data_IF_435977840620
#
_entry.id   IF_435977840620
#
_cell.length_a   1.000
_cell.length_b   1.000
_cell.length_c   1.000
_cell.angle_alpha   90.00
_cell.angle_beta   90.00
_cell.angle_gamma   90.00
#
_symmetry.space_group_name_H-M   'P 1'
#
loop_
_entity.id
_entity.type
_entity.pdbx_description
1 polymer ?
#
# COMPACT_ATOMS: atom_id res chain seq x y z
N UNK A 1 20.33 21.70 -40.57
CA UNK A 1 19.19 21.61 -39.37
C UNK A 1 18.74 20.78 -39.75
N UNK A 2 18.06 20.28 -40.44
CA UNK A 2 17.02 19.41 -40.85
C UNK A 2 17.77 18.15 -40.67
N UNK A 3 18.90 17.49 -40.96
CA UNK A 3 19.79 16.22 -40.93
C UNK A 3 20.15 16.33 -39.09
N UNK A 4 20.29 17.24 -38.64
CA UNK A 4 20.93 17.32 -37.48
C UNK A 4 19.69 16.87 -36.32
N UNK A 5 18.18 17.07 -36.53
CA UNK A 5 17.03 17.09 -36.18
C UNK A 5 16.96 15.41 -36.17
N UNK A 6 16.84 15.10 -37.53
CA UNK A 6 16.69 14.08 -37.56
C UNK A 6 17.27 13.04 -37.14
N UNK A 7 18.60 13.28 -36.89
CA UNK A 7 19.95 12.04 -36.42
C UNK A 7 19.66 12.16 -34.60
N UNK A 8 19.29 12.99 -34.04
CA UNK A 8 18.20 13.62 -32.71
C UNK A 8 17.43 12.86 -32.77
N UNK A 9 16.55 12.62 -33.37
CA UNK A 9 15.18 12.35 -33.50
C UNK A 9 15.08 10.42 -33.58
N UNK A 10 16.05 10.03 -34.34
CA UNK A 10 16.92 8.42 -34.33
C UNK A 10 17.51 8.10 -33.35
N UNK A 11 17.99 8.88 -32.29
CA UNK A 11 18.85 8.47 -31.41
C UNK A 11 18.11 8.55 -30.42
N UNK A 12 17.44 9.50 -29.92
CA UNK A 12 16.00 9.08 -29.39
C UNK A 12 15.20 7.93 -29.54
N UNK A 13 14.62 7.55 -30.53
CA UNK A 13 13.95 6.98 -31.17
C UNK A 13 15.17 5.27 -30.64
N UNK A 14 16.30 5.44 -30.98
CA UNK A 14 16.80 4.08 -30.90
C UNK A 14 17.55 3.93 -29.14
N UNK A 15 17.26 5.10 -28.31
CA UNK A 15 17.78 4.85 -26.49
C UNK A 15 16.10 4.73 -25.93
N UNK A 16 15.22 4.59 -26.62
CA UNK A 16 13.84 4.11 -26.42
C UNK A 16 13.79 3.06 -26.36
N UNK A 17 14.63 1.98 -25.14
CA UNK A 17 13.94 1.18 -24.76
C UNK A 17 12.37 1.68 -23.98
N UNK A 18 11.37 1.29 -24.78
CA UNK A 18 9.81 1.95 -24.53
C UNK A 18 10.23 1.13 -23.50
N UNK A 19 10.23 2.66 -22.29
CA UNK A 19 10.15 2.64 -20.94
C UNK A 19 8.59 2.00 -20.55
N UNK A 20 7.78 1.16 -20.22
CA UNK A 20 6.52 1.47 -20.38
C UNK A 20 5.87 1.59 -18.73
N UNK A 21 5.37 2.58 -18.63
CA UNK A 21 4.82 3.10 -17.65
C UNK A 21 4.41 1.76 -16.73
N UNK A 22 3.87 0.41 -17.06
CA UNK A 22 3.79 -0.46 -16.17
C UNK A 22 5.33 -0.89 -15.61
N UNK A 23 6.02 -0.64 -16.09
CA UNK A 23 7.74 -1.15 -15.66
C UNK A 23 8.03 -0.70 -13.87
N UNK A 24 6.80 -0.10 -13.71
CA UNK A 24 6.61 0.97 -12.33
C UNK A 24 6.15 -0.26 -11.32
N UNK A 25 5.28 -1.44 -11.67
CA UNK A 25 4.88 -2.42 -10.76
C UNK A 25 6.14 -3.61 -10.46
N UNK A 26 7.05 -3.83 -12.21
CA UNK A 26 7.81 -4.84 -12.27
C UNK A 26 9.37 -3.71 -11.23
N UNK A 27 9.41 -2.93 -10.78
CA UNK A 27 10.28 -2.27 -10.30
C UNK A 27 9.72 -2.14 -8.90
N UNK A 28 8.77 -2.37 -8.22
CA UNK A 28 8.35 -2.20 -7.26
C UNK A 28 8.35 -3.77 -5.99
N UNK A 29 7.97 -4.74 -7.56
CA UNK A 29 8.27 -5.98 -6.92
C UNK A 29 9.26 -7.01 -6.90
N UNK A 30 10.52 -6.03 -7.67
CA UNK A 30 11.93 -6.55 -7.96
C UNK A 30 12.54 -6.44 -6.64
N UNK A 31 13.10 -7.38 -6.45
CA UNK A 31 14.04 -7.79 -5.07
C UNK A 31 15.51 -8.26 -5.01
N UNK A 32 15.71 -7.06 -6.57
CA UNK A 32 17.35 -6.79 -6.71
C UNK A 32 17.21 -5.38 -6.62
N UNK A 33 16.03 -4.31 -6.27
CA UNK A 33 16.16 -3.41 -5.93
C UNK A 33 15.90 -2.93 -4.56
N UNK A 34 16.93 -2.40 -4.19
CA UNK A 34 16.36 -1.52 -2.52
C UNK A 34 15.36 -0.54 -2.41
N UNK A 35 14.85 -0.24 -1.55
CA UNK A 35 13.07 0.43 -1.27
C UNK A 35 14.04 2.03 -1.78
N UNK A 36 15.24 2.24 -1.45
CA UNK A 36 15.96 3.63 -2.10
C UNK A 36 16.07 3.71 -3.77
N UNK A 37 16.76 2.55 -4.14
CA UNK A 37 16.60 2.65 -5.66
C UNK A 37 15.11 2.83 -6.27
N UNK A 38 14.20 2.11 -5.76
CA UNK A 38 13.00 1.59 -6.45
C UNK A 38 12.18 3.08 -6.19
N UNK A 39 12.34 4.17 -4.55
CA UNK A 39 11.60 5.11 -4.84
C UNK A 39 12.35 6.46 -5.78
N UNK A 40 13.66 6.03 -6.22
CA UNK A 40 14.53 7.10 -7.02
C UNK A 40 13.68 6.53 -8.69
N UNK A 41 13.87 5.46 -8.85
CA UNK A 41 13.24 5.40 -10.20
C UNK A 41 11.81 5.35 -10.40
N UNK A 42 10.57 5.04 -9.25
CA UNK A 42 9.26 5.38 -9.77
C UNK A 42 9.14 7.08 -9.39
N UNK A 43 10.23 7.64 -8.83
CA UNK A 43 10.08 9.33 -8.99
C UNK A 43 10.47 9.56 -10.78
N UNK A 44 11.31 9.07 -11.28
CA UNK A 44 11.38 9.48 -12.76
C UNK A 44 10.70 8.74 -13.63
N UNK A 45 9.85 7.83 -13.23
CA UNK A 45 8.89 7.75 -14.34
C UNK A 45 7.74 8.38 -14.02
N UNK A 46 7.52 8.40 -12.96
CA UNK A 46 6.13 9.98 -12.29
C UNK A 46 6.58 11.63 -12.59
N UNK A 47 7.76 11.93 -12.91
CA UNK A 47 8.15 13.15 -13.10
C UNK A 47 9.15 13.22 -13.99
N UNK A 48 9.86 12.57 -14.64
CA UNK A 48 10.65 12.26 -16.14
C UNK A 48 9.81 12.54 -17.36
N UNK A 49 8.89 10.90 -16.91
CA UNK A 49 8.14 10.45 -17.55
C UNK A 49 7.25 10.55 -17.82
N UNK A 50 6.53 11.20 -16.87
CA UNK A 50 5.18 11.40 -16.58
C UNK A 50 4.35 10.25 -17.09
N UNK A 51 4.49 9.27 -16.31
CA UNK A 51 3.76 7.81 -15.80
C UNK A 51 2.51 8.54 -14.95
N UNK A 52 1.19 7.73 -15.25
CA UNK A 52 0.37 8.41 -13.84
C UNK A 52 0.57 7.47 -12.74
N UNK A 53 0.78 8.23 -11.74
CA UNK A 53 0.99 7.75 -10.50
C UNK A 53 -0.21 7.10 -10.26
N UNK A 54 -1.40 6.97 -10.41
CA UNK A 54 -2.80 6.12 -9.86
C UNK A 54 -3.01 5.32 -10.64
N UNK A 55 -1.79 4.78 -11.80
CA UNK A 55 -2.16 3.48 -13.12
C UNK A 55 -2.31 2.14 -11.79
N UNK A 56 -3.14 1.56 -12.56
CA UNK A 56 -3.75 0.24 -11.80
C UNK A 56 -3.78 -1.00 -12.81
N UNK A 57 -3.45 -2.26 -12.03
CA UNK A 57 -3.74 -3.44 -13.20
C UNK A 57 -4.28 -3.61 -12.44
N UNK A 58 -5.49 -4.86 -13.46
CA UNK A 58 -6.44 -5.59 -13.15
C UNK A 58 -5.94 -6.76 -13.31
N UNK A 59 -5.85 -7.41 -12.45
CA UNK A 59 -5.61 -8.95 -12.21
C UNK A 59 -7.11 -9.74 -12.57
N UNK A 60 -6.85 -10.28 -13.82
CA UNK A 60 -8.39 -10.99 -14.51
C UNK A 60 -9.12 -12.22 -13.69
N UNK A 61 -8.57 -12.55 -12.64
CA UNK A 61 -9.01 -13.31 -11.76
C UNK A 61 -9.22 -13.03 -10.22
N UNK A 62 -9.15 -11.74 -9.94
CA UNK A 62 -9.24 -11.03 -8.73
C UNK A 62 -10.26 -9.75 -9.07
N UNK A 63 -11.43 -9.63 -8.62
CA UNK A 63 -12.45 -8.21 -8.59
C UNK A 63 -11.47 -7.17 -7.96
N UNK A 64 -10.67 -6.98 -8.24
CA UNK A 64 -9.64 -5.93 -7.24
C UNK A 64 -8.54 -5.24 -8.24
N UNK A 65 -8.30 -3.78 -8.14
CA UNK A 65 -7.65 -3.29 -9.21
C UNK A 65 -6.70 -2.63 -7.90
N UNK A 66 -5.04 -3.68 -7.65
CA UNK A 66 -4.19 -2.72 -7.14
C UNK A 66 -3.80 -1.70 -8.04
N UNK A 67 -2.92 -0.67 -7.14
CA UNK A 67 -2.30 0.87 -7.78
C UNK A 67 -0.73 0.37 -7.46
N UNK A 68 0.04 1.08 -7.46
CA UNK A 68 1.61 1.10 -7.30
C UNK A 68 1.50 1.10 -5.77
N UNK A 69 0.54 1.93 -4.72
CA UNK A 69 0.65 2.05 -3.43
C UNK A 69 0.27 0.57 -2.49
N UNK A 70 -0.06 -0.16 -3.02
CA UNK A 70 -0.83 -1.51 -2.30
C UNK A 70 0.45 -2.54 -2.61
N UNK A 71 1.08 -2.33 -3.85
CA UNK A 71 2.92 -3.08 -4.25
C UNK A 71 3.69 -2.83 -3.39
N UNK A 72 3.65 -1.30 -2.78
CA UNK A 72 4.81 -1.08 -2.42
C UNK A 72 4.59 -1.31 -0.85
N UNK A 73 3.18 -1.64 -0.29
CA UNK A 73 2.83 -1.87 0.86
C UNK A 73 3.47 -3.71 0.86
N UNK A 74 2.62 -4.31 0.12
CA UNK A 74 2.95 -5.76 -0.09
C UNK A 74 4.78 -6.01 0.26
N UNK A 75 5.17 -5.54 -0.64
CA UNK A 75 6.73 -5.62 -0.53
C UNK A 75 7.82 -4.99 0.30
N UNK A 76 6.98 -4.76 1.39
CA UNK A 76 7.61 -3.65 2.45
C UNK A 76 8.40 -2.56 2.07
N UNK A 77 8.11 -2.05 0.88
CA UNK A 77 8.95 -0.60 0.44
C UNK A 77 8.30 0.39 1.05
N UNK A 78 8.52 1.05 2.24
CA UNK A 78 8.15 2.32 3.01
C UNK A 78 8.72 3.61 2.16
N UNK A 79 9.50 3.91 2.05
CA UNK A 79 10.17 4.77 1.05
C UNK A 79 9.70 5.20 -0.30
N UNK A 80 9.45 3.62 -1.08
CA UNK A 80 8.39 4.05 -2.28
C UNK A 80 7.18 4.54 -2.03
N UNK A 81 6.46 3.81 -0.67
CA UNK A 81 5.55 3.77 -0.48
C UNK A 81 4.89 5.57 -0.68
N UNK A 82 6.15 6.25 0.67
CA UNK A 82 6.25 7.62 1.07
C UNK A 82 6.11 8.82 -0.73
N UNK A 83 7.13 7.90 -1.77
CA UNK A 83 7.19 8.88 -2.63
C UNK A 83 5.69 8.72 -3.27
N UNK A 84 5.26 7.70 -3.55
CA UNK A 84 4.27 7.44 -4.60
C UNK A 84 2.49 7.97 -3.77
N UNK A 85 2.76 8.49 -1.95
CA UNK A 85 1.86 9.27 -1.54
C UNK A 85 2.47 10.59 -1.84
N UNK A 86 3.28 11.04 -1.76
CA UNK A 86 3.96 12.60 -2.17
C UNK A 86 3.61 12.92 -3.43
N UNK A 87 3.30 11.96 -4.47
CA UNK A 87 2.89 12.33 -5.68
C UNK A 87 1.73 12.06 -5.92
N UNK A 88 0.84 11.93 -5.51
CA UNK A 88 -0.68 12.13 -5.07
C UNK A 88 -1.20 10.98 -5.78
N UNK A 89 -0.64 9.81 -5.15
CA UNK A 89 -1.62 7.89 -5.74
C UNK A 89 -2.58 8.01 -5.09
N UNK A 90 -3.48 7.55 -5.18
CA UNK A 90 -4.63 7.71 -4.68
C UNK A 90 -4.99 6.04 -3.65
N UNK A 91 -5.26 6.73 -2.38
CA UNK A 91 -5.76 5.73 -1.36
C UNK A 91 -6.54 4.79 -1.81
N UNK A 92 -6.71 3.34 -1.99
CA UNK A 92 -7.72 2.74 -2.33
C UNK A 92 -8.39 1.27 -1.02
N UNK A 93 -9.82 1.28 -1.48
CA UNK A 93 -10.28 0.21 -0.56
C UNK A 93 -9.13 -1.65 -0.46
N UNK A 94 -8.51 -1.36 -1.48
CA UNK A 94 -7.71 -2.56 -1.75
C UNK A 94 -6.74 -2.29 -1.04
N UNK A 95 -5.80 -1.43 -0.52
CA UNK A 95 -4.70 -1.10 0.25
C UNK A 95 -5.59 -1.20 1.77
N UNK A 96 -6.35 -0.70 1.99
CA UNK A 96 -7.04 -0.74 3.63
C UNK A 96 -7.30 -2.33 3.60
N UNK A 97 -7.79 -3.33 2.70
CA UNK A 97 -7.94 -4.80 2.65
C UNK A 97 -6.81 -5.75 3.15
N UNK A 98 -5.58 -5.06 2.35
CA UNK A 98 -4.11 -5.37 2.25
C UNK A 98 -3.92 -5.48 3.73
N UNK A 99 -4.13 -4.13 4.79
CA UNK A 99 -3.59 -3.69 5.90
C UNK A 99 -4.46 -4.57 6.55
N UNK A 100 -5.61 -5.05 6.74
CA UNK A 100 -6.56 -5.71 7.45
C UNK A 100 -6.11 -7.38 7.25
N UNK A 101 -5.76 -7.84 6.08
CA UNK A 101 -5.10 -8.82 6.02
C UNK A 101 -3.79 -9.09 6.20
N UNK A 102 -2.44 -8.39 6.78
CA UNK A 102 -1.85 -8.23 7.52
C UNK A 102 -1.69 -8.71 9.15
N UNK A 103 -2.93 -8.07 9.33
CA UNK A 103 -3.16 -8.84 11.20
C UNK A 103 -3.66 -10.64 11.08
N UNK A 104 -4.56 -10.48 9.97
CA UNK A 104 -4.75 -12.59 10.17
C UNK A 104 -2.97 -13.14 9.75
N UNK A 105 -2.43 -12.48 8.44
CA UNK A 105 -0.95 -12.92 8.39
C UNK A 105 -0.04 -13.08 9.57
N UNK A 106 -0.10 -12.25 10.38
CA UNK A 106 0.94 -11.81 11.59
C UNK A 106 0.07 -13.08 12.67
N UNK A 107 -0.71 -13.06 12.99
CA UNK A 107 -1.23 -14.04 14.13
C UNK A 107 -0.80 -15.46 13.39
N UNK A 108 -1.31 -15.79 12.05
CA UNK A 108 -0.86 -17.07 11.30
C UNK A 108 1.01 -17.29 11.60
N UNK A 109 1.76 -16.54 11.02
CA UNK A 109 2.81 -16.16 11.53
C UNK A 109 3.47 -16.44 12.76
N UNK A 110 2.81 -16.38 13.64
CA UNK A 110 3.12 -16.52 14.97
C UNK A 110 2.48 -17.67 16.23
N UNK A 111 1.61 -18.44 15.11
CA UNK A 111 0.84 -19.60 15.84
C UNK A 111 -0.30 -19.28 16.11
N UNK A 112 -0.61 -18.74 16.39
CA UNK A 112 -2.07 -17.86 16.55
C UNK A 112 -2.89 -17.89 15.69
N UNK A 113 -3.09 -18.24 14.62
CA UNK A 113 -4.29 -18.06 13.25
C UNK A 113 -5.35 -17.95 13.89
N UNK A 114 -6.37 -17.02 13.34
CA UNK A 114 -7.64 -16.95 13.62
C UNK A 114 -8.16 -18.47 13.07
N UNK A 115 -9.10 -19.57 13.92
CA UNK A 115 -9.57 -20.31 13.00
C UNK A 115 -11.44 -20.36 13.55
N UNK A 116 -11.82 -20.98 12.20
CA UNK A 116 -13.62 -20.83 12.69
C UNK A 116 -14.20 -19.53 13.36
N UNK A 117 -13.59 -18.49 12.66
CA UNK A 117 -13.71 -17.27 13.32
C UNK A 117 -14.10 -16.79 14.59
N UNK A 118 -12.89 -17.22 15.76
CA UNK A 118 -13.31 -17.55 16.93
C UNK A 118 -11.55 -17.48 17.15
N UNK A 119 -11.22 -16.55 18.57
CA UNK A 119 -10.65 -16.35 18.73
C UNK A 119 -10.01 -17.76 20.04
N UNK A 120 -8.81 -18.15 19.84
CA UNK A 120 -8.41 -19.40 21.06
C UNK A 120 -7.78 -18.14 21.76
N UNK A 121 -8.31 -19.17 23.52
CA UNK A 121 -7.12 -18.81 24.14
C UNK A 121 -5.89 -18.24 24.29
N UNK A 122 -5.08 -18.69 23.35
CA UNK A 122 -3.66 -18.83 23.11
C UNK A 122 -3.37 -17.32 22.35
N UNK A 123 -4.20 -17.03 21.19
CA UNK A 123 -4.62 -15.56 20.15
C UNK A 123 -4.54 -14.66 21.15
N UNK A 124 -5.58 -14.71 22.42
CA UNK A 124 -5.86 -13.93 23.68
C UNK A 124 -4.85 -13.38 24.54
N UNK A 125 -4.21 -14.78 24.80
CA UNK A 125 -2.97 -14.48 25.43
C UNK A 125 -1.60 -13.33 24.85
N UNK A 126 -1.57 -13.88 23.17
CA UNK A 126 -0.72 -13.19 22.22
C UNK A 126 -0.85 -11.80 21.81
N UNK A 127 -2.04 -11.12 21.87
CA UNK A 127 -2.29 -9.84 21.79
C UNK A 127 -1.97 -9.24 22.85
N UNK A 128 -1.88 -9.62 24.28
CA UNK A 128 -1.35 -8.54 25.36
C UNK A 128 0.08 -8.18 25.28
N UNK A 129 0.73 -9.49 24.51
CA UNK A 129 2.56 -9.13 24.18
C UNK A 129 2.37 -7.52 23.71
N UNK A 130 4.01 -7.40 24.21
CA UNK A 130 4.68 -5.66 23.83
C UNK A 130 4.75 -6.26 21.60
N UNK A 131 4.81 -7.54 21.56
CA UNK A 131 4.95 -7.92 19.78
C UNK A 131 4.06 -7.36 19.17
N UNK A 132 2.43 -7.94 20.07
CA UNK A 132 1.56 -7.77 18.96
C UNK A 132 1.17 -5.79 19.00
N UNK A 133 1.10 -5.46 20.32
CA UNK A 133 1.13 -3.85 20.94
C UNK A 133 2.25 -3.12 19.66
N UNK A 134 3.39 -3.33 19.72
CA UNK A 134 4.18 -2.69 18.23
C UNK A 134 3.64 -3.22 16.87
N UNK A 135 3.24 -4.32 16.95
CA UNK A 135 2.63 -4.40 15.37
C UNK A 135 1.46 -3.32 14.92
N UNK A 136 0.45 -3.35 16.21
CA UNK A 136 -0.52 -2.55 15.82
C UNK A 136 -0.32 -1.41 16.04
N UNK A 137 0.42 -1.60 17.11
CA UNK A 137 0.79 0.61 16.82
C UNK A 137 1.91 1.37 15.46
N UNK A 138 2.14 0.39 14.99
CA UNK A 138 2.99 0.61 13.35
C UNK A 138 1.44 0.63 12.36
N UNK A 139 0.54 -0.47 12.17
CA UNK A 139 -0.32 -0.59 11.55
C UNK A 139 -0.88 0.69 11.60
N UNK A 140 -1.28 1.14 12.87
CA UNK A 140 -2.26 2.12 13.29
C UNK A 140 -2.01 3.43 12.47
N UNK A 141 -0.32 3.85 13.27
CA UNK A 141 0.17 4.93 12.52
C UNK A 141 0.32 5.09 11.04
N UNK A 142 0.68 4.10 10.16
CA UNK A 142 0.16 3.92 8.85
C UNK A 142 -1.70 4.38 8.31
N UNK A 143 -2.03 3.50 9.12
CA UNK A 143 -3.45 4.03 8.92
C UNK A 143 -3.91 5.55 9.18
N UNK A 144 -3.39 6.06 10.11
CA UNK A 144 -3.87 7.44 10.27
C UNK A 144 -3.40 8.29 9.16
N UNK A 145 -2.02 7.78 9.04
CA UNK A 145 -1.40 8.75 7.53
C UNK A 145 -2.30 8.66 6.42
N UNK A 146 -2.92 7.59 6.52
CA UNK A 146 -3.92 7.07 5.12
C UNK A 146 -5.25 7.68 4.87
N UNK A 147 -5.90 7.98 6.34
CA UNK A 147 -7.15 9.14 6.38
C UNK A 147 -6.74 10.43 6.32
N UNK A 148 -5.04 10.52 6.40
CA UNK A 148 -5.14 11.78 6.14
C UNK A 148 -4.89 12.38 4.73
N UNK A 149 -4.58 11.02 3.78
CA UNK A 149 -4.37 11.37 2.40
C UNK A 149 -5.57 10.89 2.12
N UNK A 150 -7.00 10.65 2.98
CA UNK A 150 -7.99 11.02 2.04
C UNK A 150 -8.77 9.59 1.77
N UNK A 151 -8.06 8.55 2.92
CA UNK A 151 -8.36 6.90 2.61
C UNK A 151 -9.99 6.93 3.07
N UNK A 152 -11.21 6.28 2.45
CA UNK A 152 -12.48 6.22 3.31
C UNK A 152 -12.47 5.34 4.81
N UNK A 153 -12.82 5.94 5.84
CA UNK A 153 -12.82 5.14 6.95
C UNK A 153 -13.57 4.11 6.90
N UNK A 154 -14.49 3.78 5.89
CA UNK A 154 -15.03 2.68 5.42
C UNK A 154 -14.23 1.21 4.71
N UNK A 155 -13.36 1.60 3.81
CA UNK A 155 -12.88 0.66 3.70
C UNK A 155 -11.94 -0.41 4.69
N UNK A 156 -11.78 0.28 6.10
CA UNK A 156 -11.33 -0.66 7.36
C UNK A 156 -11.55 -2.10 7.66
N UNK A 157 -13.24 -2.43 6.53
CA UNK A 157 -14.50 -3.27 7.12
C UNK A 157 -13.62 -4.76 7.41
N UNK A 158 -12.69 -5.18 6.65
CA UNK A 158 -11.82 -6.40 7.09
C UNK A 158 -11.08 -6.37 8.07
N UNK A 159 -10.16 -5.52 8.62
CA UNK A 159 -9.73 -5.38 10.13
C UNK A 159 -10.66 -5.26 10.90
N UNK A 160 -11.93 -4.64 11.23
CA UNK A 160 -12.73 -4.02 12.00
C UNK A 160 -13.35 -5.72 12.25
N UNK A 161 -13.55 -6.34 11.20
CA UNK A 161 -14.09 -7.83 11.51
C UNK A 161 -13.00 -8.64 12.36
N UNK A 162 -11.48 -8.27 12.12
CA UNK A 162 -10.42 -9.28 12.62
C UNK A 162 -10.51 -8.61 13.68
N UNK A 163 -10.32 -7.44 14.43
CA UNK A 163 -10.30 -7.21 15.51
C UNK A 163 -11.64 -7.30 16.97
N UNK A 164 -12.52 -7.60 15.89
CA UNK A 164 -13.82 -7.73 16.26
C UNK A 164 -13.35 -9.36 16.80
N UNK A 165 -13.09 -9.94 16.37
CA UNK A 165 -13.08 -11.46 16.86
C UNK A 165 -11.95 -11.72 18.19
N UNK A 166 -10.91 -10.49 18.02
CA UNK A 166 -10.26 -10.50 19.30
C UNK A 166 -10.39 -9.42 20.02
N UNK A 167 -11.70 -9.20 20.21
CA UNK A 167 -12.02 -8.00 21.42
C UNK A 167 -11.48 -6.67 21.35
N UNK A 168 -10.51 -6.32 20.06
CA UNK A 168 -9.77 -5.26 19.99
C UNK A 168 -9.73 -4.08 19.14
N UNK A 169 -11.50 -3.95 18.74
CA UNK A 169 -11.70 -3.23 17.90
C UNK A 169 -11.75 -1.46 18.29
N UNK A 170 -11.48 -1.54 19.22
CA UNK A 170 -11.91 -0.15 20.13
C UNK A 170 -10.94 1.18 19.48
N UNK A 171 -9.92 0.71 19.50
CA UNK A 171 -9.22 1.93 19.24
C UNK A 171 -9.20 1.87 17.99
N UNK A 172 -9.39 1.42 16.84
CA UNK A 172 -10.01 1.40 15.28
C UNK A 172 -11.06 2.01 15.29
N UNK A 173 -11.59 1.65 15.84
CA UNK A 173 -13.11 2.50 16.01
C UNK A 173 -12.73 4.17 16.15
N UNK A 174 -11.87 4.34 17.30
CA UNK A 174 -11.88 5.61 17.63
C UNK A 174 -11.30 6.63 16.41
N UNK A 175 -10.13 6.06 15.88
CA UNK A 175 -9.42 6.13 14.67
C UNK A 175 -10.02 6.37 13.60
N UNK A 176 -11.20 5.70 12.99
CA UNK A 176 -12.26 6.12 12.02
C UNK A 176 -12.82 6.95 12.10
N UNK A 177 -13.64 7.49 13.69
CA UNK A 177 -14.13 8.28 13.55
C UNK A 177 -13.64 9.38 13.50
N UNK A 178 -12.34 9.40 14.02
CA UNK A 178 -11.83 11.08 13.94
C UNK A 178 -11.51 11.31 12.21
N UNK A 179 -11.03 10.11 11.82
CA UNK A 179 -11.16 10.59 10.20
C UNK A 179 -12.49 11.09 9.09
N UNK A 180 -13.39 9.73 9.61
CA UNK A 180 -14.52 10.87 8.98
C UNK A 180 -14.98 11.89 9.56
N UNK A 181 -14.88 12.42 10.96
CA UNK A 181 -15.36 13.82 10.82
C UNK A 181 -14.35 15.11 10.03
N UNK A 182 -12.86 14.75 9.68
CA UNK A 182 -11.83 15.66 8.85
C UNK A 182 -12.53 15.49 7.21
N UNK A 183 -13.29 14.56 6.96
CA UNK A 183 -13.95 14.22 5.89
C UNK A 183 -15.21 15.37 5.45
N UNK A 184 -15.95 15.49 6.29
CA UNK A 184 -17.05 16.07 6.63
C UNK A 184 -17.05 17.98 6.73
N UNK A 185 -15.49 18.05 6.85
CA UNK A 185 -15.12 18.95 6.96
C UNK A 185 -14.54 20.11 6.08
N UNK A 186 -14.50 18.96 5.02
CA UNK A 186 -13.07 19.56 3.58
C UNK A 186 -14.34 19.83 2.21
#
# INVERSE_FOLDING_TARGET
MKHLAMIIFLITSLYSHETNCTDMFGLIFSKNLSDVETAKYIKYYIDDLGCDANMTIKIPDLSIRSNLLEYAYDTNKTKTFDTLLAKGTTVNASLATSIGMSFAFFFRENGVGIDDKKASPELLEFIKTPKYKEFKEEKFKLIKKLLDHGQDPKDYKVLKIILKIINDEKDLENLLKDGAKKELAQ
#
